data_IF_789191382057
#
_entry.id   IF_789191382057
#
_cell.length_a   1.000
_cell.length_b   1.000
_cell.length_c   1.000
_cell.angle_alpha   90.00
_cell.angle_beta   90.00
_cell.angle_gamma   90.00
#
_symmetry.space_group_name_H-M   'P 1'
#
loop_
_entity.id
_entity.type
_entity.pdbx_description
1 polymer ?
#
# COMPACT_ATOMS: atom_id res chain seq x y z
N UNK A 1 -24.79 -20.92 9.08
CA UNK A 1 -24.60 -19.19 9.11
C UNK A 1 -23.43 -18.87 9.17
N UNK A 2 -22.47 -18.63 7.92
CA UNK A 2 -20.79 -17.97 8.09
C UNK A 2 -21.14 -16.71 8.79
N UNK A 3 -20.91 -16.39 10.01
CA UNK A 3 -19.97 -15.18 10.21
C UNK A 3 -19.07 -14.80 9.30
N UNK A 4 -19.48 -13.50 8.76
CA UNK A 4 -18.76 -12.87 8.09
C UNK A 4 -18.22 -11.96 9.20
N UNK A 5 -16.95 -12.02 9.27
CA UNK A 5 -16.43 -10.98 10.32
C UNK A 5 -16.52 -9.87 9.47
N UNK A 6 -17.39 -8.63 10.23
CA UNK A 6 -16.66 -7.23 9.82
C UNK A 6 -15.92 -7.10 8.43
N UNK A 7 -16.47 -6.50 7.56
CA UNK A 7 -14.95 -5.85 6.43
C UNK A 7 -13.97 -4.89 7.08
N UNK A 8 -13.02 -5.15 6.87
CA UNK A 8 -11.80 -4.60 7.77
C UNK A 8 -11.67 -3.23 6.47
N UNK A 9 -12.16 -2.57 6.81
CA UNK A 9 -12.18 -1.13 5.27
C UNK A 9 -11.32 -0.25 6.35
N UNK A 10 -10.13 -0.11 5.40
CA UNK A 10 -9.19 1.32 5.78
C UNK A 10 -9.44 2.08 4.37
N UNK A 11 -9.80 3.75 5.15
CA UNK A 11 -9.41 4.70 3.79
C UNK A 11 -7.86 5.03 3.94
N UNK A 12 -7.65 5.21 2.32
CA UNK A 12 -6.11 5.16 2.19
C UNK A 12 -6.21 6.87 1.39
N UNK A 13 -4.98 7.52 1.22
CA UNK A 13 -4.98 8.64 0.17
C UNK A 13 -4.92 7.45 -1.29
N UNK A 14 -5.53 8.23 -2.08
CA UNK A 14 -5.73 7.43 -3.65
C UNK A 14 -4.71 7.64 -4.33
N UNK A 15 -4.08 8.48 -4.42
CA UNK A 15 -2.40 8.67 -5.02
C UNK A 15 -1.68 7.46 -4.55
N UNK A 16 -1.80 7.31 -3.40
CA UNK A 16 -0.88 5.87 -2.60
C UNK A 16 -0.97 4.95 -3.43
N UNK A 17 -2.28 4.62 -3.85
CA UNK A 17 -2.60 3.19 -4.18
C UNK A 17 -2.79 3.21 -5.27
N UNK A 18 -2.59 4.34 -6.31
CA UNK A 18 -2.53 4.28 -7.78
C UNK A 18 -1.07 4.27 -8.34
N UNK A 19 -0.05 4.77 -6.63
CA UNK A 19 1.64 4.75 -7.61
C UNK A 19 1.77 3.76 -6.12
N UNK A 20 2.10 2.69 -5.94
CA UNK A 20 2.70 2.10 -5.01
C UNK A 20 4.20 2.42 -4.94
N UNK A 21 4.49 2.21 -3.42
CA UNK A 21 5.74 3.32 -3.25
C UNK A 21 6.56 1.85 -2.78
N UNK A 22 6.21 0.72 -2.60
CA UNK A 22 7.51 -0.45 -2.30
C UNK A 22 7.22 -1.31 -2.74
N UNK A 23 8.34 -1.91 -2.34
CA UNK A 23 8.90 -2.81 -3.76
C UNK A 23 8.27 -4.48 -3.20
N UNK A 24 8.01 -5.23 -4.15
CA UNK A 24 7.79 -6.86 -4.05
C UNK A 24 8.23 -7.72 -3.51
N UNK A 25 9.55 -7.64 -3.59
CA UNK A 25 10.74 -7.81 -3.04
C UNK A 25 12.24 -7.16 -2.23
N UNK A 26 12.45 -8.29 -1.11
CA UNK A 26 13.62 -7.50 -0.52
C UNK A 26 14.85 -7.85 -1.29
N UNK A 27 15.43 -6.86 -1.25
CA UNK A 27 17.06 -6.66 -2.05
C UNK A 27 17.89 -5.88 -0.88
N UNK A 28 19.03 -6.16 -1.22
CA UNK A 28 20.36 -5.49 -0.62
C UNK A 28 20.78 -3.94 -1.04
N UNK A 29 20.87 -3.12 -0.35
CA UNK A 29 21.42 -1.49 -0.75
C UNK A 29 19.82 -0.60 -1.02
N UNK A 30 20.21 0.61 -1.45
CA UNK A 30 18.78 1.54 -1.57
C UNK A 30 18.10 1.23 -2.45
N UNK A 31 16.25 1.18 -2.30
CA UNK A 31 15.55 1.15 -3.19
C UNK A 31 14.89 2.27 -4.08
N UNK A 32 14.89 2.78 -5.29
CA UNK A 32 14.04 3.50 -5.97
C UNK A 32 13.28 3.37 -6.61
N UNK A 33 11.93 3.64 -6.43
CA UNK A 33 10.95 2.97 -7.44
C UNK A 33 10.18 4.84 -7.95
N UNK A 34 9.91 4.65 -9.21
CA UNK A 34 9.58 6.04 -10.03
C UNK A 34 8.17 5.21 -10.38
N UNK A 35 7.05 6.16 -10.83
CA UNK A 35 5.94 5.93 -11.33
C UNK A 35 5.43 7.48 -11.95
N UNK A 36 5.51 7.37 -13.57
CA UNK A 36 5.14 7.90 -14.42
C UNK A 36 3.87 8.37 -14.18
N UNK A 37 3.15 9.78 -13.94
CA UNK A 37 1.87 10.68 -14.14
C UNK A 37 1.43 10.58 -15.32
N UNK A 38 0.56 10.31 -15.26
CA UNK A 38 -0.64 10.59 -16.37
C UNK A 38 -0.56 12.20 -17.27
N UNK A 39 0.13 13.05 -16.36
CA UNK A 39 -0.04 14.16 -16.56
C UNK A 39 1.69 15.12 -17.05
N UNK A 40 2.24 14.40 -16.85
CA UNK A 40 3.77 14.72 -17.27
C UNK A 40 4.65 14.55 -16.10
N UNK A 41 3.65 14.66 -15.04
CA UNK A 41 4.86 14.46 -13.76
C UNK A 41 5.36 12.87 -13.02
N UNK A 42 6.03 13.12 -11.84
CA UNK A 42 6.54 11.96 -11.49
C UNK A 42 6.43 11.20 -9.87
N UNK A 43 5.97 10.07 -9.53
CA UNK A 43 6.10 9.83 -8.00
C UNK A 43 7.38 9.08 -7.90
N UNK A 44 8.58 9.57 -7.39
CA UNK A 44 9.56 8.75 -6.73
C UNK A 44 9.87 8.70 -5.59
N UNK A 45 9.68 7.36 -4.85
CA UNK A 45 9.88 6.17 -3.71
C UNK A 45 10.84 5.73 -3.67
N UNK A 46 11.61 6.34 -2.60
CA UNK A 46 13.76 6.16 -1.97
C UNK A 46 13.23 5.71 -0.32
N UNK A 47 14.32 4.87 -0.37
CA UNK A 47 14.74 4.76 1.08
C UNK A 47 16.12 3.82 0.99
N UNK A 48 16.79 4.01 1.96
CA UNK A 48 17.95 3.56 1.84
C UNK A 48 18.19 2.10 2.44
N UNK A 49 17.24 1.59 2.34
CA UNK A 49 17.08 -0.25 2.48
C UNK A 49 15.21 -0.10 1.87
N UNK A 50 15.27 -1.30 0.93
CA UNK A 50 14.30 -1.95 0.59
C UNK A 50 13.25 -1.90 1.58
N UNK A 51 12.09 -1.14 1.24
CA UNK A 51 10.75 -1.19 2.14
C UNK A 51 9.74 -2.16 1.00
N UNK A 52 9.26 -2.85 1.57
CA UNK A 52 8.47 -3.72 0.78
C UNK A 52 6.57 -3.83 1.32
N UNK A 53 6.16 -4.70 0.42
CA UNK A 53 4.63 -4.37 0.50
C UNK A 53 4.60 -5.27 1.96
N UNK A 54 5.13 -6.15 2.30
CA UNK A 54 5.13 -6.78 3.61
C UNK A 54 5.38 -5.94 5.00
N UNK A 55 6.14 -4.62 4.89
CA UNK A 55 6.60 -3.60 5.33
C UNK A 55 5.22 -2.95 5.72
N UNK A 56 4.65 -2.04 4.57
CA UNK A 56 3.81 -1.65 4.48
C UNK A 56 2.31 -1.91 4.87
N UNK A 57 2.22 -3.26 4.73
CA UNK A 57 1.40 -4.15 5.16
C UNK A 57 0.90 -4.10 6.89
N UNK A 58 2.27 -3.29 7.80
CA UNK A 58 2.39 -3.48 8.93
C UNK A 58 1.91 -2.10 9.27
N UNK A 59 2.22 -1.14 8.41
CA UNK A 59 1.91 0.32 8.68
C UNK A 59 0.78 0.46 8.53
N UNK A 60 -0.28 -0.19 7.35
CA UNK A 60 -1.66 0.04 7.38
C UNK A 60 -2.67 -1.14 8.26
N UNK A 61 -1.63 -1.10 9.06
CA UNK A 61 -2.82 -2.37 10.26
C UNK A 61 -2.83 -1.14 11.63
N UNK A 62 -1.66 -0.38 11.56
CA UNK A 62 -1.63 0.62 12.64
C UNK A 62 -2.61 1.60 11.88
N UNK A 63 -2.53 1.75 10.57
CA UNK A 63 -3.05 3.12 9.65
C UNK A 63 -4.67 2.63 10.40
N UNK A 64 -5.26 1.28 10.37
CA UNK A 64 -6.63 0.26 10.36
C UNK A 64 -6.77 0.70 11.87
N UNK A 65 -6.03 0.59 12.93
CA UNK A 65 -6.66 0.55 14.26
C UNK A 65 -6.58 2.19 14.62
N UNK A 66 -6.10 3.18 13.76
CA UNK A 66 -6.28 4.26 14.22
C UNK A 66 -7.98 4.96 13.83
N UNK A 67 -8.33 4.41 12.54
CA UNK A 67 -9.66 4.21 12.06
C UNK A 67 -10.72 4.16 12.72
N UNK A 68 -10.34 2.60 12.92
CA UNK A 68 -11.24 1.79 14.16
C UNK A 68 -11.25 2.62 15.29
N UNK A 69 -10.83 3.45 16.05
CA UNK A 69 -10.75 4.50 17.16
C UNK A 69 -9.61 4.60 17.97
N UNK A 70 -8.56 4.15 17.88
CA UNK A 70 -7.46 4.16 18.37
C UNK A 70 -7.17 5.50 18.58
N UNK A 71 -7.08 5.83 20.10
CA UNK A 71 -6.48 7.03 20.32
C UNK A 71 -4.89 7.68 19.95
N UNK A 72 -4.94 8.94 19.33
CA UNK A 72 -4.01 9.69 18.46
C UNK A 72 -3.39 11.11 19.19
N UNK A 73 -2.84 11.38 19.27
CA UNK A 73 -2.54 12.54 19.79
C UNK A 73 -1.58 13.13 18.48
N UNK A 74 -2.10 14.67 18.28
CA UNK A 74 -2.32 15.74 16.99
C UNK A 74 -0.83 16.38 17.94
N UNK A 75 -0.05 16.86 17.23
CA UNK A 75 1.11 17.81 17.51
C UNK A 75 1.74 18.26 16.29
N UNK A 76 2.06 19.65 16.35
CA UNK A 76 2.89 20.48 16.08
C UNK A 76 4.47 19.93 15.89
N UNK A 77 5.21 20.09 15.24
CA UNK A 77 6.76 20.66 15.21
C UNK A 77 7.10 20.68 13.81
N UNK A 78 8.44 21.90 14.12
CA UNK A 78 8.45 22.91 13.16
C UNK A 78 8.06 23.13 11.97
N UNK A 79 6.42 23.25 12.25
CA UNK A 79 5.66 23.13 10.98
C UNK A 79 4.78 22.24 10.10
N UNK A 80 5.24 21.22 11.10
CA UNK A 80 4.72 19.33 10.53
C UNK A 80 3.67 19.02 11.16
N UNK A 81 2.79 19.08 10.80
CA UNK A 81 1.29 18.32 11.48
C UNK A 81 2.12 16.72 11.68
N UNK A 82 1.83 16.47 13.02
CA UNK A 82 2.07 14.66 12.98
C UNK A 82 1.38 13.99 13.97
N UNK A 83 0.67 13.44 13.83
CA UNK A 83 -0.37 12.02 14.36
C UNK A 83 0.26 10.61 15.03
N UNK A 84 0.40 11.13 16.47
CA UNK A 84 1.00 10.16 17.22
C UNK A 84 0.08 8.59 17.78
N UNK A 85 0.24 7.53 17.33
CA UNK A 85 -0.01 6.76 18.05
C UNK A 85 0.24 5.57 19.24
N UNK A 86 -0.08 4.90 19.66
CA UNK A 86 0.00 3.53 20.27
C UNK A 86 -0.41 2.11 20.11
N UNK A 87 0.07 1.67 19.89
CA UNK A 87 -0.61 0.00 19.44
C UNK A 87 0.08 -0.87 20.21
N UNK A 88 -0.05 -2.21 20.00
CA UNK A 88 0.08 -3.30 20.94
C UNK A 88 0.73 -4.14 19.84
N UNK A 89 1.79 -4.60 20.03
CA UNK A 89 2.43 -5.52 18.52
C UNK A 89 1.54 -6.92 18.43
N UNK A 90 0.73 -7.09 19.39
CA UNK A 90 -0.37 -8.41 19.17
C UNK A 90 -1.38 -7.81 18.46
N UNK A 91 -1.71 -6.77 18.46
CA UNK A 91 -2.74 -5.94 17.20
C UNK A 91 -2.94 -6.11 16.42
N UNK A 92 -1.21 -5.77 15.95
CA UNK A 92 -0.84 -5.44 15.00
C UNK A 92 -1.12 -7.44 14.34
N UNK A 93 0.02 -8.53 14.68
CA UNK A 93 -0.36 -9.47 14.57
C UNK A 93 -1.80 -9.88 14.19
N UNK A 94 -2.69 -9.74 15.19
CA UNK A 94 -3.81 -10.30 14.65
C UNK A 94 -4.94 -10.25 13.55
N UNK A 95 -3.77 -8.66 12.74
CA UNK A 95 -4.60 -8.05 12.03
C UNK A 95 -3.91 -8.68 10.70
N UNK A 96 -2.81 -8.93 10.53
CA UNK A 96 -1.57 -9.00 9.45
C UNK A 96 -1.24 -10.73 9.58
N UNK A 97 -1.63 -11.62 10.53
CA UNK A 97 -1.12 -12.80 10.69
C UNK A 97 0.33 -12.94 10.63
N UNK A 98 0.66 -11.87 11.05
CA UNK A 98 2.16 -12.24 11.50
C UNK A 98 3.16 -12.74 12.18
N UNK A 99 3.63 -13.89 12.55
CA UNK A 99 3.79 -14.37 14.09
C UNK A 99 5.22 -13.99 14.59
N UNK A 100 6.14 -13.07 13.65
CA UNK A 100 7.17 -12.23 13.71
C UNK A 100 7.12 -11.17 14.41
N UNK A 101 7.19 -10.94 15.69
CA UNK A 101 7.46 -9.75 16.50
C UNK A 101 8.48 -9.05 15.86
N UNK A 102 9.58 -9.36 16.13
CA UNK A 102 10.68 -8.44 15.61
C UNK A 102 10.75 -7.85 13.97
N UNK A 103 10.29 -8.75 13.49
CA UNK A 103 9.62 -8.28 12.01
C UNK A 103 8.51 -7.34 12.06
N UNK A 104 7.61 -7.01 13.28
CA UNK A 104 6.77 -6.34 12.88
C UNK A 104 7.09 -5.01 13.22
N UNK A 105 8.43 -4.96 13.77
CA UNK A 105 9.34 -3.83 14.75
C UNK A 105 9.81 -3.28 13.98
N UNK A 106 10.65 -4.16 12.77
CA UNK A 106 11.77 -3.35 12.17
C UNK A 106 10.80 -3.32 10.95
N UNK A 107 9.92 -3.88 10.09
CA UNK A 107 8.70 -3.26 9.16
C UNK A 107 8.56 -1.77 9.63
N UNK A 108 8.14 -1.75 10.95
CA UNK A 108 7.33 -0.12 11.43
C UNK A 108 8.99 1.05 11.53
N UNK A 109 10.07 0.22 11.80
CA UNK A 109 11.20 1.18 11.44
C UNK A 109 11.75 1.17 9.78
N UNK A 110 11.39 0.44 9.15
CA UNK A 110 11.86 0.76 7.65
C UNK A 110 11.32 1.67 6.91
N UNK A 111 9.51 1.59 7.05
CA UNK A 111 8.64 2.65 6.93
C UNK A 111 9.14 4.17 7.64
N UNK A 112 10.00 4.27 8.17
CA UNK A 112 10.68 5.76 8.79
C UNK A 112 11.75 6.34 7.72
N UNK A 113 11.99 5.33 6.38
CA UNK A 113 13.45 5.57 5.98
C UNK A 113 12.65 5.72 4.60
N UNK A 114 11.32 5.78 4.31
CA UNK A 114 10.80 5.55 2.83
C UNK A 114 10.16 7.42 2.79
N UNK A 115 11.01 7.71 1.37
CA UNK A 115 10.87 9.35 1.43
C UNK A 115 9.85 8.58 0.04
N UNK A 116 8.68 9.85 -0.21
CA UNK A 116 7.88 10.00 -1.44
C UNK A 116 8.19 11.42 -1.98
N UNK A 117 8.47 11.76 -2.84
CA UNK A 117 8.31 12.81 -4.02
C UNK A 117 7.34 12.64 -4.79
N UNK A 118 6.44 13.78 -4.63
CA UNK A 118 5.66 14.14 -6.22
C UNK A 118 6.65 14.94 -7.12
N UNK A 119 6.76 15.14 -8.25
CA UNK A 119 7.34 15.57 -9.16
C UNK A 119 6.02 16.36 -10.58
N UNK A 120 6.15 17.57 -10.00
CA UNK A 120 5.27 18.21 -11.00
C UNK A 120 5.93 18.86 -11.93
N UNK A 121 5.37 19.68 -13.19
CA UNK A 121 5.94 20.72 -14.09
C UNK A 121 6.82 21.83 -13.36
N UNK A 122 6.46 22.52 -12.25
CA UNK A 122 6.28 23.56 -11.48
C UNK A 122 7.21 23.69 -9.81
N UNK A 123 6.56 22.41 -9.35
CA UNK A 123 6.09 21.73 -7.76
C UNK A 123 7.22 20.30 -7.41
N UNK A 124 7.76 20.16 -6.42
CA UNK A 124 8.15 19.07 -6.06
C UNK A 124 7.85 19.22 -4.33
N UNK A 125 6.97 18.08 -4.16
CA UNK A 125 6.63 17.91 -2.85
C UNK A 125 7.23 16.64 -1.86
N UNK A 126 8.24 16.69 -1.44
CA UNK A 126 8.50 15.43 -0.72
C UNK A 126 8.12 15.37 0.57
N UNK A 127 7.70 13.84 1.10
CA UNK A 127 6.92 13.15 2.46
C UNK A 127 7.98 12.06 2.96
N UNK A 128 7.10 11.99 4.11
CA UNK A 128 8.02 10.77 4.78
C UNK A 128 6.04 10.06 5.33
N UNK A 129 6.00 9.08 5.10
CA UNK A 129 4.70 8.56 5.78
C UNK A 129 4.71 8.00 7.09
N UNK A 130 5.67 7.92 8.00
CA UNK A 130 5.99 7.40 9.40
C UNK A 130 7.56 8.61 9.74
N UNK A 131 7.10 9.35 10.72
CA UNK A 131 8.00 9.84 11.17
C UNK A 131 9.46 9.24 12.14
N UNK A 132 8.77 8.62 13.15
CA UNK A 132 9.35 7.44 14.04
C UNK A 132 8.52 6.46 14.27
N UNK A 133 9.18 5.37 14.83
CA UNK A 133 8.08 4.55 15.24
C UNK A 133 9.19 3.76 16.64
N UNK A 134 8.52 3.56 18.16
CA UNK A 134 9.44 3.48 19.00
C UNK A 134 8.72 2.40 19.56
N UNK A 135 9.40 1.14 19.76
CA UNK A 135 9.21 0.20 20.40
C UNK A 135 9.40 0.02 22.12
N UNK A 136 8.51 -0.35 22.87
CA UNK A 136 8.25 -0.81 24.63
C UNK A 136 8.77 -1.93 24.84
N UNK A 137 9.61 -2.68 24.88
CA UNK A 137 10.08 -4.09 24.74
C UNK A 137 8.92 -4.46 26.45
N UNK A 138 8.84 -3.79 27.32
CA UNK A 138 8.21 -3.71 28.91
C UNK A 138 6.97 -4.04 28.55
N UNK A 139 5.95 -3.50 27.47
CA UNK A 139 4.67 -3.05 27.26
C UNK A 139 4.06 -3.97 26.02
N UNK A 140 5.12 -4.25 25.38
CA UNK A 140 4.92 -4.96 24.00
C UNK A 140 3.81 -3.56 23.06
N UNK A 141 3.86 -2.54 23.42
CA UNK A 141 3.45 -1.47 22.45
C UNK A 141 4.61 -0.56 21.93
N UNK A 142 4.09 -0.43 20.64
CA UNK A 142 5.11 0.20 19.50
C UNK A 142 4.12 1.58 19.36
N UNK A 143 4.71 2.80 19.72
CA UNK A 143 4.55 4.37 19.12
C UNK A 143 4.95 4.44 18.11
N UNK A 144 3.80 5.04 17.18
CA UNK A 144 4.16 5.72 15.73
C UNK A 144 3.90 6.77 16.17
N UNK A 145 4.85 7.72 14.69
CA UNK A 145 4.56 8.97 14.46
C UNK A 145 4.21 9.26 13.07
N UNK A 146 3.19 9.30 12.73
CA UNK A 146 2.63 9.05 11.34
C UNK A 146 2.84 10.77 10.56
N UNK A 147 2.64 11.20 9.76
CA UNK A 147 2.49 11.98 8.79
C UNK A 147 1.14 13.11 8.91
N UNK A 148 1.08 13.95 9.23
CA UNK A 148 -0.44 14.32 9.83
C UNK A 148 -1.11 14.81 8.21
N UNK A 149 0.06 15.36 7.62
CA UNK A 149 -0.83 15.67 6.38
C UNK A 149 -0.90 14.37 5.26
N UNK A 150 -0.41 12.99 5.29
CA UNK A 150 -0.42 12.20 4.67
C UNK A 150 -1.55 11.63 5.58
N UNK A 151 -1.93 11.45 6.98
CA UNK A 151 -3.33 11.15 7.77
C UNK A 151 -4.06 11.62 7.09
N UNK A 152 -4.29 13.09 7.29
CA UNK A 152 -5.67 14.07 7.26
C UNK A 152 -5.99 13.92 5.15
N UNK A 153 -5.04 13.65 4.29
CA UNK A 153 -5.28 12.67 2.89
C UNK A 153 -5.86 11.97 2.92
N UNK A 154 -5.54 10.66 3.92
CA UNK A 154 -6.14 9.14 4.04
C UNK A 154 -8.14 9.66 4.11
N UNK A 155 -7.96 10.93 5.30
CA UNK A 155 -9.55 11.13 5.34
C UNK A 155 -10.40 11.49 4.05
N UNK A 156 -9.58 12.60 3.75
CA UNK A 156 -10.30 13.61 2.65
C UNK A 156 -10.48 13.07 1.37
N UNK A 157 -9.08 12.79 0.59
CA UNK A 157 -9.15 11.86 -0.40
C UNK A 157 -9.06 10.60 -0.49
N UNK A 158 -10.11 10.06 0.40
CA UNK A 158 -9.96 8.45 0.85
C UNK A 158 -10.38 7.54 -0.47
N UNK A 159 -9.74 6.31 -0.50
CA UNK A 159 -9.63 5.15 -1.50
C UNK A 159 -10.31 4.02 -0.17
N UNK A 160 -11.39 3.58 -0.27
CA UNK A 160 -11.85 2.47 0.91
C UNK A 160 -11.06 1.44 0.42
N UNK A 161 -9.96 0.65 0.54
CA UNK A 161 -9.34 -0.47 0.76
C UNK A 161 -9.90 -2.33 2.00
N UNK A 162 -10.24 -3.25 1.12
CA UNK A 162 -10.51 -3.98 2.22
C UNK A 162 -9.21 -4.59 2.86
N UNK A 163 -9.32 -4.21 4.33
CA UNK A 163 -7.83 -4.61 4.66
C UNK A 163 -7.26 -6.15 4.41
N UNK A 164 -8.72 -6.65 5.21
CA UNK A 164 -9.02 -7.94 5.15
C UNK A 164 -8.75 -9.21 4.41
N UNK A 165 -8.85 -8.09 2.59
CA UNK A 165 -8.96 -9.08 1.27
C UNK A 165 -6.71 -8.75 1.27
N UNK A 166 -6.30 -7.38 1.38
CA UNK A 166 -5.01 -7.00 1.15
C UNK A 166 -4.07 -7.67 1.89
N UNK A 167 -4.68 -8.53 2.95
CA UNK A 167 -3.76 -8.77 3.97
C UNK A 167 -3.13 -10.33 3.50
N UNK A 168 -4.23 -11.06 2.59
CA UNK A 168 -4.02 -12.51 1.99
C UNK A 168 -3.63 -12.28 0.48
N UNK A 169 -2.88 -11.05 0.08
CA UNK A 169 -2.45 -11.07 -1.37
C UNK A 169 -1.28 -11.27 -1.07
N UNK A 170 -0.64 -12.01 -1.73
CA UNK A 170 0.92 -12.28 -2.14
C UNK A 170 1.25 -10.80 -2.47
N UNK A 171 2.39 -10.03 -2.33
CA UNK A 171 3.13 -9.21 -2.74
C UNK A 171 3.12 -8.55 -4.10
N UNK A 172 2.93 -8.68 -4.87
CA UNK A 172 2.40 -8.47 -6.20
C UNK A 172 0.86 -8.36 -6.58
N UNK A 173 0.17 -9.02 -5.84
CA UNK A 173 -1.08 -8.86 -5.90
C UNK A 173 -1.29 -7.62 -4.85
N UNK A 174 -1.38 -7.24 -4.22
CA UNK A 174 -1.26 -6.07 -3.04
C UNK A 174 -1.02 -4.96 -4.18
N UNK A 175 0.12 -4.58 -4.69
CA UNK A 175 0.07 -4.01 -5.66
C UNK A 175 -0.68 -3.19 -6.85
N UNK A 176 -0.96 -4.28 -7.52
CA UNK A 176 -2.20 -4.57 -8.74
C UNK A 176 -3.78 -4.40 -8.07
N UNK A 177 -3.74 -4.90 -6.64
CA UNK A 177 -5.18 -4.37 -6.29
C UNK A 177 -5.47 -3.11 -5.63
N UNK A 178 -4.25 -2.39 -5.09
CA UNK A 178 -4.03 -1.27 -5.12
C UNK A 178 -4.27 -0.65 -5.65
N UNK A 179 -3.90 -0.93 -7.17
CA UNK A 179 -3.67 0.51 -8.22
C UNK A 179 -5.07 0.38 -9.04
N UNK A 180 -5.73 -1.18 -9.24
CA UNK A 180 -6.90 -1.69 -9.74
C UNK A 180 -8.44 -0.74 -9.21
N UNK A 181 -8.12 -0.83 -7.33
CA UNK A 181 -8.77 -0.38 -6.47
C UNK A 181 -9.43 1.05 -6.81
N UNK A 182 -7.66 2.00 -7.10
CA UNK A 182 -7.86 3.10 -7.18
C UNK A 182 -7.51 4.02 -8.72
N UNK A 183 -7.96 2.68 -9.97
CA UNK A 183 -7.92 3.01 -10.66
C UNK A 183 -9.51 2.42 -11.74
N UNK A 184 -10.54 3.19 -11.81
CA UNK A 184 -11.59 2.72 -12.74
C UNK A 184 -11.59 2.15 -14.21
N UNK A 185 -10.60 2.59 -14.46
CA UNK A 185 -10.26 2.40 -16.19
C UNK A 185 -10.61 1.12 -16.43
N UNK A 186 -11.21 0.14 -17.25
CA UNK A 186 -11.34 -1.06 -17.99
C UNK A 186 -9.90 -1.58 -18.86
N UNK A 187 -9.28 -0.63 -19.17
CA UNK A 187 -7.95 -1.10 -19.79
C UNK A 187 -6.80 -1.08 -19.75
N UNK A 188 -5.95 -0.95 -19.57
CA UNK A 188 -4.54 -0.61 -19.32
C UNK A 188 -3.52 -1.75 -20.04
N UNK A 189 -2.20 -0.93 -20.55
CA UNK A 189 -1.55 -1.56 -21.42
C UNK A 189 -0.47 -2.39 -20.42
N UNK A 190 0.34 -3.44 -21.23
CA UNK A 190 1.14 -4.22 -19.92
C UNK A 190 2.10 -3.44 -18.90
N UNK A 191 2.64 -2.85 -19.85
CA UNK A 191 3.74 -1.77 -19.12
C UNK A 191 3.59 -1.28 -17.99
N UNK A 192 2.06 -0.46 -18.48
CA UNK A 192 1.74 0.52 -16.96
C UNK A 192 1.20 -1.04 -16.10
N UNK A 193 1.19 -2.04 -16.23
CA UNK A 193 0.56 -3.22 -15.04
C UNK A 193 1.89 -3.19 -14.42
N UNK A 194 3.20 -3.65 -15.13
CA UNK A 194 4.20 -4.40 -14.84
C UNK A 194 4.79 -3.09 -13.93
N UNK A 195 5.00 -1.98 -14.19
CA UNK A 195 5.31 -0.57 -13.61
C UNK A 195 4.26 -0.43 -12.31
N UNK A 196 3.34 -0.67 -12.32
CA UNK A 196 2.66 -0.29 -11.05
C UNK A 196 2.37 -1.54 -9.65
N UNK A 197 2.79 -3.18 -11.02
CA UNK A 197 2.69 -4.27 -9.54
C UNK A 197 4.13 -4.04 -9.21
N UNK A 198 4.71 -3.12 -9.82
CA UNK A 198 6.84 -3.13 -9.31
C UNK A 198 7.46 -4.31 -9.46
N UNK A 199 7.03 -4.94 -10.75
CA UNK A 199 7.55 -6.36 -11.19
C UNK A 199 9.25 -6.32 -11.76
N UNK A 200 10.23 -6.52 -11.15
CA UNK A 200 11.54 -6.32 -11.22
C UNK A 200 12.17 -7.42 -11.52
N UNK A 201 11.43 -8.15 -12.54
CA UNK A 201 12.00 -9.26 -13.74
C UNK A 201 13.16 -8.86 -14.39
N UNK A 202 14.04 -9.68 -14.74
CA UNK A 202 14.97 -9.26 -15.82
C UNK A 202 14.82 -9.57 -17.27
N UNK A 203 14.02 -10.72 -17.17
CA UNK A 203 13.36 -11.13 -18.59
C UNK A 203 11.90 -10.66 -18.33
N UNK A 204 11.44 -9.82 -19.65
CA UNK A 204 10.15 -9.58 -20.17
C UNK A 204 8.87 -10.72 -20.04
N UNK A 205 9.67 -12.04 -20.48
CA UNK A 205 8.64 -12.85 -20.75
C UNK A 205 8.30 -13.74 -19.35
N UNK A 206 9.56 -13.46 -18.28
CA UNK A 206 9.31 -13.81 -16.07
C UNK A 206 8.27 -12.74 -16.33
N UNK A 207 8.21 -11.82 -16.37
CA UNK A 207 7.99 -10.23 -16.15
C UNK A 207 6.19 -10.42 -16.28
N UNK A 208 6.02 -10.86 -17.15
CA UNK A 208 4.34 -11.41 -17.87
C UNK A 208 3.63 -12.34 -16.87
N UNK A 209 4.70 -13.56 -17.22
CA UNK A 209 4.53 -14.72 -15.85
C UNK A 209 3.77 -14.34 -14.30
N UNK A 210 4.71 -13.61 -14.27
CA UNK A 210 4.52 -13.14 -13.13
C UNK A 210 3.18 -11.82 -12.69
N UNK A 211 3.01 -11.27 -13.80
CA UNK A 211 1.75 -10.62 -14.03
C UNK A 211 0.47 -11.23 -14.05
N UNK A 212 0.57 -12.12 -15.17
CA UNK A 212 -0.57 -12.53 -15.18
C UNK A 212 -1.08 -13.50 -13.86
N UNK A 213 0.15 -14.80 -13.72
CA UNK A 213 0.00 -15.62 -12.70
C UNK A 213 -0.97 -14.46 -11.45
N UNK A 214 -0.48 -13.17 -11.16
CA UNK A 214 -0.43 -12.24 -10.11
C UNK A 214 -2.38 -11.89 -10.51
N UNK A 215 -2.55 -11.72 -11.47
CA UNK A 215 -4.04 -11.15 -12.33
C UNK A 215 -5.14 -12.81 -11.63
N UNK A 216 -4.36 -13.60 -12.09
CA UNK A 216 -5.53 -14.51 -11.99
C UNK A 216 -5.62 -15.44 -10.51
N UNK A 217 -4.46 -14.96 -9.50
CA UNK A 217 -4.87 -14.91 -8.06
C UNK A 217 -5.60 -13.48 -7.44
N UNK A 218 -5.58 -12.60 -8.03
CA UNK A 218 -6.49 -11.82 -7.74
C UNK A 218 -8.30 -11.82 -8.66
N UNK A 219 -8.74 -12.79 -9.68
CA UNK A 219 -9.49 -13.31 -9.89
C UNK A 219 -10.11 -14.32 -8.65
N UNK A 220 -9.35 -15.24 -8.56
CA UNK A 220 -9.56 -16.38 -7.58
C UNK A 220 -9.97 -16.04 -6.20
N UNK A 221 -9.75 -14.50 -5.85
CA UNK A 221 -9.99 -14.01 -4.61
C UNK A 221 -11.18 -13.34 -4.46
N UNK A 222 -11.83 -13.54 -6.14
CA UNK A 222 -13.17 -12.47 -6.50
C UNK A 222 -12.77 -11.35 -6.56
N UNK A 223 -12.21 -10.46 -6.54
CA UNK A 223 -11.27 -9.06 -6.54
C UNK A 223 -11.73 -8.63 -7.69
N UNK A 224 -11.46 -9.29 -9.06
CA UNK A 224 -12.07 -8.84 -10.39
C UNK A 224 -12.58 -9.98 -10.79
N UNK A 225 -13.25 -9.87 -11.50
CA UNK A 225 -14.35 -11.10 -12.42
C UNK A 225 -13.52 -12.07 -13.26
N UNK A 226 -12.88 -10.78 -13.83
CA UNK A 226 -11.16 -11.54 -14.84
C UNK A 226 -10.90 -10.55 -15.27
N UNK A 227 -9.99 -10.86 -16.71
CA UNK A 227 -9.46 -10.18 -17.41
C UNK A 227 -9.13 -10.46 -18.68
N UNK A 228 -8.63 -10.13 -19.86
CA UNK A 228 -8.48 -10.22 -21.38
C UNK A 228 -7.25 -9.84 -21.58
N UNK A 229 -6.13 -10.37 -22.68
CA UNK A 229 -5.13 -9.89 -22.95
C UNK A 229 -6.02 -9.53 -24.64
N UNK A 230 -5.72 -7.86 -25.07
CA UNK A 230 -6.07 -8.02 -26.41
C UNK A 230 -4.93 -7.45 -27.41
N UNK A 231 -5.60 -7.23 -28.99
CA UNK A 231 -4.08 -6.97 -29.79
C UNK A 231 -3.80 -6.24 -29.04
N UNK A 232 -2.05 -5.79 -29.08
CA UNK A 232 -1.17 -4.80 -29.01
C UNK A 232 -0.71 -4.71 -27.23
N UNK A 233 -1.13 -6.27 -26.39
CA UNK A 233 -0.76 -6.25 -25.16
C UNK A 233 -1.92 -5.60 -24.33
N UNK A 234 -2.74 -5.39 -24.66
CA UNK A 234 -4.01 -4.19 -24.12
C UNK A 234 -4.45 -5.33 -22.74
N UNK A 235 -4.65 -5.22 -21.57
CA UNK A 235 -5.26 -5.63 -20.70
C UNK A 235 -6.84 -5.05 -20.90
N UNK A 236 -7.60 -5.45 -20.37
CA UNK A 236 -8.99 -5.51 -20.23
C UNK A 236 -9.31 -6.17 -19.00
N UNK A 237 -9.47 -5.30 -18.21
CA UNK A 237 -10.00 -5.87 -16.58
C UNK A 237 -11.93 -5.81 -16.52
N UNK A 238 -12.25 -7.10 -16.11
CA UNK A 238 -13.81 -6.73 -16.03
C UNK A 238 -13.72 -6.96 -14.07
N UNK A 239 -14.47 -6.01 -14.06
CA UNK A 239 -14.77 -6.06 -12.36
C UNK A 239 -16.07 -6.59 -12.04
N UNK A 240 -15.99 -7.07 -10.43
CA UNK A 240 -16.87 -7.63 -9.63
C UNK A 240 -18.27 -6.30 -9.83
N UNK A 241 -19.38 -6.82 -10.20
CA UNK A 241 -20.27 -6.09 -10.52
C UNK A 241 -20.86 -6.42 -8.71
N UNK A 242 -20.69 -4.57 -8.33
CA UNK A 242 -21.23 -4.74 -6.79
C UNK A 242 -22.86 -4.49 -6.86
N UNK A 243 -23.64 -4.75 -6.49
CA UNK A 243 -24.89 -5.09 -6.65
C UNK A 243 -25.01 -3.75 -5.64
N UNK A 244 -25.94 -2.83 -6.89
CA UNK A 244 -26.22 -1.49 -6.55
C UNK A 244 -27.17 -1.53 -5.20
N UNK A 245 -26.90 -1.68 -4.23
CA UNK A 245 -27.81 -1.37 -3.03
C UNK A 245 -29.10 -0.19 -3.34
N UNK A 246 -30.44 -0.64 -3.33
CA UNK A 246 -31.07 0.33 -3.49
C UNK A 246 -31.97 0.98 -2.37
#
# INVERSE_FOLDING_TARGET
>A
MKNSSPDKIIKLYRRLMKYPPVATARKTGPMKIIHDLDNGGQVIAEATEYVTTDDLEKLLAVIYLVQDGREIKEVKHAGISVVITSVNISEIRGLTGSNDYPGIVTSLKRCTKLTITFKFAKEQVTTHLVHESKYNESTGEIAVALNGNFFRACKEKALNLNFGIYSKLSPTERNLYSFLSSNPAPKFTEDLLLQRAVITASAKFKARQILKHSLSGIVSKQIIAGFKVLAGRIYKIERVEVPQQV
#
